data_IF_272650700782
#
_entry.id   IF_272650700782
#
_cell.length_a   1.000
_cell.length_b   1.000
_cell.length_c   1.000
_cell.angle_alpha   90.00
_cell.angle_beta   90.00
_cell.angle_gamma   90.00
#
_symmetry.space_group_name_H-M   'P 1'
#
loop_
_entity.id
_entity.type
_entity.pdbx_description
1 polymer ?
#
# COMPACT_ATOMS: atom_id res chain seq x y z
N UNK A 1 5.28 38.14 43.34
CA UNK A 1 4.02 37.15 43.95
C UNK A 1 2.90 37.32 42.77
N UNK A 2 3.09 36.42 41.68
CA UNK A 2 3.70 35.12 41.73
C UNK A 2 2.91 34.10 42.51
N UNK A 3 2.00 33.95 41.06
CA UNK A 3 1.19 32.58 41.14
C UNK A 3 1.24 32.02 40.47
N UNK A 4 1.81 30.83 40.72
CA UNK A 4 2.89 29.83 39.71
C UNK A 4 1.24 29.32 38.43
N UNK A 5 1.52 29.53 36.97
CA UNK A 5 0.49 28.62 36.54
C UNK A 5 1.52 27.47 36.07
N UNK A 6 1.40 26.39 36.74
CA UNK A 6 2.20 25.42 36.65
C UNK A 6 1.67 24.88 35.32
N UNK A 7 2.34 25.25 34.24
CA UNK A 7 1.95 24.44 32.84
C UNK A 7 1.95 22.95 33.41
N UNK A 8 0.91 22.51 33.41
CA UNK A 8 0.62 20.83 33.11
C UNK A 8 1.20 19.85 32.11
N UNK A 9 2.70 20.12 32.07
CA UNK A 9 3.69 19.06 31.37
C UNK A 9 3.25 18.05 31.86
N UNK A 10 2.16 17.71 30.69
CA UNK A 10 1.76 15.82 31.14
C UNK A 10 3.05 15.35 30.55
N UNK A 11 3.97 15.05 31.56
CA UNK A 11 4.65 13.67 31.34
C UNK A 11 3.80 12.84 30.68
N UNK A 12 3.74 12.43 29.19
CA UNK A 12 3.24 11.37 28.80
C UNK A 12 4.78 10.47 29.07
N UNK A 13 4.93 9.44 29.86
CA UNK A 13 5.86 8.80 30.32
C UNK A 13 5.62 7.79 29.29
N UNK A 14 7.09 7.47 28.96
CA UNK A 14 7.34 6.77 28.08
C UNK A 14 5.85 5.73 27.16
N UNK A 15 5.37 6.34 26.25
CA UNK A 15 4.26 6.68 25.40
C UNK A 15 4.21 5.21 24.87
N UNK A 16 4.14 4.18 25.42
CA UNK A 16 3.55 2.75 25.10
C UNK A 16 2.87 2.84 23.77
N UNK A 17 3.82 2.37 22.18
CA UNK A 17 2.78 2.46 21.25
C UNK A 17 2.24 1.14 21.34
N UNK A 18 0.73 1.05 20.44
CA UNK A 18 0.16 0.35 19.75
C UNK A 18 0.52 -0.11 18.99
N UNK A 19 0.74 -1.88 18.59
CA UNK A 19 0.93 -1.77 17.28
C UNK A 19 0.05 -3.28 16.28
N UNK A 20 0.32 -3.03 15.32
CA UNK A 20 -0.46 -3.78 14.23
C UNK A 20 0.26 -4.41 13.51
N UNK A 21 0.49 -5.56 12.64
CA UNK A 21 0.80 -6.42 11.79
C UNK A 21 -0.36 -6.78 10.53
N UNK A 22 -0.10 -6.46 9.43
CA UNK A 22 -1.17 -7.12 8.09
C UNK A 22 -0.31 -7.78 7.66
N UNK A 23 -0.58 -8.48 7.28
CA UNK A 23 -0.17 -9.70 6.10
C UNK A 23 -0.91 -10.26 5.16
N UNK A 24 -0.29 -10.05 4.26
CA UNK A 24 -1.68 -10.09 3.01
C UNK A 24 -0.82 -10.79 1.78
N UNK A 25 -1.02 -11.51 0.82
CA UNK A 25 -0.50 -11.66 -0.53
C UNK A 25 -0.50 -11.32 -1.27
N UNK A 26 -0.02 -11.30 -2.41
CA UNK A 26 -0.78 -10.56 -3.81
C UNK A 26 0.23 -11.66 -5.33
N UNK A 27 -0.73 -11.64 -6.38
CA UNK A 27 0.23 -12.00 -7.79
C UNK A 27 1.37 -11.39 -7.73
N UNK A 28 1.50 -9.79 -7.43
CA UNK A 28 2.67 -8.87 -7.92
C UNK A 28 2.73 -8.09 -7.02
N UNK A 29 3.21 -8.63 -5.74
CA UNK A 29 3.57 -7.79 -4.07
C UNK A 29 4.38 -6.50 -4.55
N UNK A 30 5.39 -6.54 -5.30
CA UNK A 30 5.93 -5.55 -5.64
C UNK A 30 5.83 -4.10 -6.19
N UNK A 31 4.62 -4.67 -7.33
CA UNK A 31 4.02 -3.47 -8.06
C UNK A 31 2.84 -3.21 -6.94
N UNK A 32 2.32 -3.93 -5.77
CA UNK A 32 1.06 -3.69 -5.04
C UNK A 32 1.78 -2.76 -3.94
N UNK A 33 2.68 -3.22 -3.81
CA UNK A 33 3.86 -2.06 -2.68
C UNK A 33 4.09 -1.08 -3.37
N UNK A 34 4.88 -0.77 -4.81
CA UNK A 34 4.79 0.99 -5.22
C UNK A 34 3.37 1.56 -5.40
N UNK A 35 2.94 1.08 -5.84
CA UNK A 35 0.70 1.45 -5.56
C UNK A 35 0.92 2.27 -4.20
N UNK A 36 0.57 1.57 -3.12
CA UNK A 36 0.84 1.99 -1.99
C UNK A 36 1.91 3.06 -1.05
N UNK A 37 2.85 3.07 -2.05
CA UNK A 37 3.66 3.97 -1.51
C UNK A 37 3.41 5.50 -1.24
N UNK A 38 2.90 5.86 -2.24
CA UNK A 38 2.56 7.64 -1.91
C UNK A 38 1.57 7.83 -0.66
N UNK A 39 0.45 6.59 0.03
CA UNK A 39 0.27 6.91 1.42
C UNK A 39 0.39 6.40 2.47
N UNK A 40 1.75 6.01 2.60
CA UNK A 40 2.84 5.41 3.50
C UNK A 40 3.16 6.94 4.34
N UNK A 41 2.86 6.66 5.59
CA UNK A 41 3.58 7.71 6.82
C UNK A 41 4.47 7.06 7.65
N UNK A 42 5.20 7.71 8.63
CA UNK A 42 5.84 7.66 9.60
C UNK A 42 5.26 6.54 10.67
N UNK A 43 4.14 6.95 10.47
CA UNK A 43 3.52 5.26 11.69
C UNK A 43 3.47 4.19 10.68
N UNK A 44 4.17 4.01 9.70
CA UNK A 44 3.69 2.57 8.69
C UNK A 44 5.29 2.28 8.42
N UNK A 45 5.16 0.83 8.28
CA UNK A 45 6.94 0.32 7.50
C UNK A 45 6.33 -1.03 6.72
N UNK A 46 6.29 -0.64 5.55
CA UNK A 46 5.91 -1.72 4.55
C UNK A 46 6.57 -2.63 4.20
N UNK A 47 6.84 -3.39 3.80
CA UNK A 47 8.07 -4.35 3.55
C UNK A 47 7.00 -5.57 2.57
N UNK A 48 7.95 -6.05 1.36
CA UNK A 48 7.66 -6.98 0.44
C UNK A 48 8.39 -8.37 0.90
N UNK A 49 8.04 -9.56 1.20
CA UNK A 49 8.67 -10.71 1.31
C UNK A 49 8.10 -11.72 0.08
N UNK A 50 8.38 -11.78 -1.19
CA UNK A 50 8.46 -12.70 -2.04
C UNK A 50 6.87 -11.91 -2.29
N UNK A 51 5.48 -13.10 -2.47
CA UNK A 51 4.45 -12.43 -2.49
C UNK A 51 3.30 -12.13 -1.62
N UNK A 52 4.34 -11.58 -0.41
CA UNK A 52 3.63 -11.45 0.67
C UNK A 52 3.59 -9.78 1.28
N UNK A 53 3.29 -8.90 0.95
CA UNK A 53 3.02 -7.38 1.90
C UNK A 53 2.90 -7.69 3.26
N UNK A 54 4.02 -6.99 4.06
CA UNK A 54 3.51 -7.15 5.58
C UNK A 54 4.16 -5.08 5.34
N UNK A 55 2.83 -4.85 6.68
CA UNK A 55 2.55 -3.45 6.94
C UNK A 55 2.46 -3.99 8.37
N UNK A 56 3.89 -2.73 8.92
CA UNK A 56 3.62 -2.48 10.61
C UNK A 56 2.98 -0.98 10.80
N UNK A 57 1.90 -0.79 11.28
CA UNK A 57 1.72 0.58 11.75
C UNK A 57 1.79 0.71 13.91
N UNK A 58 2.39 1.60 13.64
CA UNK A 58 2.36 2.04 14.87
C UNK A 58 1.73 3.15 15.93
N UNK A 59 0.75 3.00 16.81
CA UNK A 59 0.39 4.78 17.01
C UNK A 59 0.33 4.58 18.72
N UNK A 60 0.18 5.88 19.06
CA UNK A 60 -0.61 6.19 20.98
C UNK A 60 -1.58 5.26 21.15
N UNK A 61 -2.53 5.38 20.06
CA UNK A 61 -3.73 4.81 20.88
C UNK A 61 -4.39 3.73 19.93
N UNK A 62 -5.19 2.70 20.69
CA UNK A 62 -5.91 1.90 19.96
C UNK A 62 -6.85 2.43 18.84
N UNK A 63 -7.67 3.83 19.13
CA UNK A 63 -8.30 4.40 17.96
C UNK A 63 -7.44 5.06 16.96
N UNK A 64 -6.42 5.71 17.20
CA UNK A 64 -5.36 5.70 15.91
C UNK A 64 -4.81 4.61 15.39
N UNK A 65 -4.40 3.36 16.13
CA UNK A 65 -4.35 1.69 15.54
C UNK A 65 -5.04 1.82 14.45
N UNK A 66 -6.65 2.00 15.12
CA UNK A 66 -7.64 0.88 14.20
C UNK A 66 -7.61 1.90 13.36
N UNK A 67 -8.04 2.77 13.12
CA UNK A 67 -8.04 4.20 11.76
C UNK A 67 -7.10 3.87 11.04
N UNK A 68 -5.74 3.44 11.24
CA UNK A 68 -5.01 3.99 10.49
C UNK A 68 -4.87 2.24 9.68
N UNK A 69 -5.26 1.11 9.77
CA UNK A 69 -5.26 -0.33 9.51
C UNK A 69 -6.62 0.12 9.00
N UNK A 70 -7.40 0.38 8.94
CA UNK A 70 -8.66 0.34 8.46
C UNK A 70 -8.70 1.21 7.20
N UNK A 71 -7.60 2.27 7.24
CA UNK A 71 -7.31 3.04 5.49
C UNK A 71 -6.38 2.02 4.73
N UNK A 72 -5.42 1.30 6.15
CA UNK A 72 -4.23 0.27 5.18
C UNK A 72 -4.51 -0.39 4.34
N UNK A 73 -6.20 -0.98 5.22
CA UNK A 73 -6.80 -2.31 4.22
C UNK A 73 -7.61 -1.88 2.88
N UNK A 74 -8.19 -0.58 2.93
CA UNK A 74 -8.59 0.25 1.92
C UNK A 74 -7.92 0.54 0.80
N UNK A 75 -6.87 1.11 0.91
CA UNK A 75 -5.64 1.51 0.22
C UNK A 75 -4.84 0.11 -0.45
N UNK A 76 -5.02 -0.66 0.09
CA UNK A 76 -4.81 -2.28 -0.39
C UNK A 76 -5.59 -2.99 -1.20
N UNK A 77 -6.52 -2.94 -1.42
CA UNK A 77 -7.75 -3.71 -1.84
C UNK A 77 -7.88 -2.05 -3.15
N UNK A 78 -7.48 -0.88 -2.78
CA UNK A 78 -7.70 -0.58 -4.65
C UNK A 78 -6.23 -0.69 -4.92
N UNK A 79 -5.27 -0.41 -4.38
CA UNK A 79 -3.91 -0.90 -5.07
C UNK A 79 -3.47 -2.18 -6.04
N UNK A 80 -4.11 -3.49 -5.21
CA UNK A 80 -4.51 -4.51 -5.82
C UNK A 80 -5.45 -4.59 -7.19
N UNK A 81 -6.41 -3.80 -7.17
CA UNK A 81 -7.53 -3.69 -8.13
C UNK A 81 -6.88 -3.11 -8.76
N UNK A 82 -6.38 -1.99 -9.33
CA UNK A 82 -5.34 -1.01 -9.77
C UNK A 82 -4.65 -1.76 -10.73
N UNK A 83 -3.53 -2.95 -9.77
CA UNK A 83 -2.81 -3.70 -11.19
C UNK A 83 -3.28 -5.03 -10.97
N UNK A 84 -4.31 -5.37 -10.95
CA UNK A 84 -5.01 -6.52 -11.53
C UNK A 84 -5.55 -5.65 -12.68
N UNK A 85 -5.79 -4.69 -12.93
CA UNK A 85 -6.47 -3.86 -14.18
C UNK A 85 -5.47 -3.26 -14.97
N UNK A 86 -4.74 -2.76 -14.54
CA UNK A 86 -3.05 -2.25 -15.38
C UNK A 86 -2.30 -4.12 -16.42
N UNK A 87 -2.28 -5.30 -15.39
CA UNK A 87 -2.00 -6.36 -16.33
C UNK A 87 -2.79 -7.18 -17.28
N UNK A 88 -4.48 -6.84 -17.06
CA UNK A 88 -5.16 -7.33 -18.03
C UNK A 88 -5.14 -6.36 -18.91
N UNK A 89 -5.32 -5.06 -18.79
CA UNK A 89 -5.14 -3.89 -19.91
C UNK A 89 -3.82 -4.44 -21.37
N UNK A 90 -2.58 -4.77 -20.54
CA UNK A 90 -1.26 -5.21 -21.00
C UNK A 90 -1.18 -5.99 -21.70
N UNK A 91 -1.75 -7.49 -21.03
CA UNK A 91 -2.08 -8.29 -21.70
C UNK A 91 -2.91 -8.52 -22.92
N UNK A 92 -4.25 -7.69 -23.22
CA UNK A 92 -5.00 -7.35 -24.11
C UNK A 92 -4.56 -6.60 -25.25
N UNK A 93 -3.52 -5.26 -25.02
CA UNK A 93 -3.34 -4.76 -25.68
C UNK A 93 -1.62 -5.71 -26.50
N UNK A 94 -0.95 -6.73 -25.57
CA UNK A 94 0.00 -7.12 -26.26
C UNK A 94 -0.82 -8.48 -27.25
N UNK A 95 -2.27 -8.65 -27.15
CA UNK A 95 -2.79 -9.72 -28.18
C UNK A 95 -3.17 -8.73 -29.29
N UNK A 96 -3.22 -7.03 -28.98
CA UNK A 96 -3.76 -6.60 -30.43
C UNK A 96 -2.29 -6.92 -31.26
N UNK A 97 -1.36 -6.04 -30.57
CA UNK A 97 -0.59 -5.80 -31.78
C UNK A 97 0.38 -6.44 -32.26
N UNK A 98 0.45 -8.39 -31.74
CA UNK A 98 0.21 -9.58 -32.65
C UNK A 98 0.09 -9.67 -33.67
N UNK A 99 -1.45 -9.58 -33.84
CA UNK A 99 -2.78 -9.68 -34.50
C UNK A 99 -2.33 -8.19 -36.37
N UNK A 100 -1.93 -7.35 -35.68
CA UNK A 100 -1.01 -6.10 -36.90
C UNK A 100 0.06 -6.93 -37.88
N UNK A 101 1.12 -7.73 -37.36
CA UNK A 101 2.12 -8.00 -37.89
C UNK A 101 1.63 -9.25 -38.92
N UNK A 102 0.72 -9.82 -38.59
CA UNK A 102 0.37 -11.22 -39.63
C UNK A 102 -0.11 -10.74 -40.90
N UNK A 103 -0.50 -9.28 -41.28
CA UNK A 103 -1.75 -9.23 -41.96
C UNK A 103 -0.46 -9.06 -43.94
N UNK A 104 0.68 -8.84 -43.76
CA UNK A 104 1.42 -8.30 -45.05
C UNK A 104 2.52 -9.89 -45.31
N UNK A 105 1.81 -10.91 -46.04
CA UNK A 105 2.69 -11.74 -46.60
C UNK A 105 2.21 -12.15 -48.02
N UNK A 106 2.29 -11.24 -48.66
CA UNK A 106 2.63 -10.90 -50.47
C UNK A 106 2.34 -12.42 -51.04
N UNK A 107 1.31 -12.92 -51.69
CA UNK A 107 0.51 -14.09 -52.78
C UNK A 107 0.49 -13.50 -53.92
N UNK A 108 1.59 -12.52 -54.41
CA UNK A 108 1.35 -12.71 -56.02
C UNK A 108 2.33 -14.03 -56.93
N UNK A 109 1.46 -14.21 -57.60
CA UNK A 109 2.00 -15.43 -58.19
C UNK A 109 1.36 -15.31 -59.70
#
# INVERSE_FOLDING_TARGET
MSDDTAEREVAHGDATHRTATVRTRHADAPLVAAALAPDETDSMTTRVDGDAIECVVERPTTGGLRSTVDDHVVNLRVADRIVERARTHLATDDGARRSDTNGDTDTNT
#
